data_IF_404208458656
#
_entry.id   IF_404208458656
#
_cell.length_a   1.000
_cell.length_b   1.000
_cell.length_c   1.000
_cell.angle_alpha   90.00
_cell.angle_beta   90.00
_cell.angle_gamma   90.00
#
_symmetry.space_group_name_H-M   'P 1'
#
loop_
_entity.id
_entity.type
_entity.pdbx_description
1 polymer ?
#
# COMPACT_ATOMS: atom_id res chain seq x y z
N UNK A 1 -10.73 -25.28 -41.11
CA UNK A 1 -10.78 -23.96 -41.04
C UNK A 1 -12.01 -22.92 -40.03
N UNK A 2 -13.17 -24.09 -39.89
CA UNK A 2 -13.74 -23.54 -38.45
C UNK A 2 -13.59 -22.68 -37.26
N UNK A 3 -11.91 -24.33 -36.41
CA UNK A 3 -11.82 -23.25 -35.53
C UNK A 3 -10.36 -22.03 -35.11
N UNK A 4 -9.71 -21.70 -36.70
CA UNK A 4 -9.01 -20.51 -37.20
C UNK A 4 -10.54 -19.44 -36.71
N UNK A 5 -11.19 -19.16 -37.52
CA UNK A 5 -12.35 -18.41 -37.95
C UNK A 5 -12.95 -18.04 -36.26
N UNK A 6 -13.38 -19.34 -35.23
CA UNK A 6 -13.67 -19.03 -33.87
C UNK A 6 -12.41 -18.31 -32.92
N UNK A 7 -11.57 -18.53 -33.25
CA UNK A 7 -10.09 -17.89 -32.59
C UNK A 7 -10.15 -16.74 -33.15
N UNK A 8 -10.47 -15.97 -34.12
CA UNK A 8 -9.81 -14.50 -34.46
C UNK A 8 -11.25 -13.99 -34.01
N UNK A 9 -12.28 -14.48 -34.26
CA UNK A 9 -13.67 -13.37 -33.46
C UNK A 9 -13.69 -13.43 -31.89
N UNK A 10 -13.12 -14.32 -31.16
CA UNK A 10 -12.62 -13.95 -30.01
C UNK A 10 -12.01 -13.43 -29.71
N UNK A 11 -10.34 -13.05 -30.64
CA UNK A 11 -9.49 -12.01 -30.69
C UNK A 11 -9.82 -10.73 -31.21
N UNK A 12 -10.92 -10.62 -32.21
CA UNK A 12 -11.30 -9.47 -32.53
C UNK A 12 -12.43 -8.98 -31.56
N UNK A 13 -12.89 -9.38 -30.66
CA UNK A 13 -13.70 -9.09 -29.67
C UNK A 13 -13.56 -9.34 -28.12
N UNK A 14 -11.95 -9.27 -27.84
CA UNK A 14 -11.26 -8.96 -26.79
C UNK A 14 -12.14 -10.31 -25.63
N UNK A 15 -11.86 -11.54 -26.20
CA UNK A 15 -12.91 -12.39 -25.75
C UNK A 15 -13.52 -12.63 -25.17
N UNK A 16 -14.99 -11.87 -25.82
CA UNK A 16 -16.19 -11.57 -25.62
C UNK A 16 -16.67 -10.92 -23.71
N UNK A 17 -15.82 -9.92 -23.71
CA UNK A 17 -15.73 -9.17 -22.30
C UNK A 17 -17.13 -9.22 -21.88
N UNK A 18 -17.88 -8.83 -22.59
CA UNK A 18 -19.21 -8.58 -22.15
C UNK A 18 -20.49 -10.03 -22.05
N UNK A 19 -19.86 -11.15 -22.29
CA UNK A 19 -20.45 -12.28 -21.37
C UNK A 19 -19.95 -11.98 -19.37
N UNK A 20 -19.52 -11.23 -19.38
CA UNK A 20 -19.02 -11.43 -17.99
C UNK A 20 -19.89 -9.52 -17.70
N UNK A 21 -20.25 -9.73 -16.37
CA UNK A 21 -21.32 -8.59 -15.70
C UNK A 21 -19.77 -7.25 -15.78
N UNK A 22 -20.84 -6.11 -15.40
CA UNK A 22 -19.93 -5.06 -15.59
C UNK A 22 -18.87 -5.00 -14.40
N UNK A 23 -19.32 -5.24 -13.29
CA UNK A 23 -18.06 -5.02 -12.13
C UNK A 23 -17.40 -6.18 -12.19
N UNK A 24 -17.43 -6.93 -13.15
CA UNK A 24 -16.07 -8.46 -13.28
C UNK A 24 -14.95 -7.92 -14.44
N UNK A 25 -15.73 -7.53 -15.30
CA UNK A 25 -15.14 -6.59 -16.38
C UNK A 25 -14.13 -5.59 -15.93
N UNK A 26 -14.84 -4.71 -15.08
CA UNK A 26 -13.92 -3.52 -14.34
C UNK A 26 -13.20 -3.91 -13.48
N UNK A 27 -13.39 -4.78 -13.00
CA UNK A 27 -12.30 -5.49 -11.80
C UNK A 27 -11.08 -5.63 -12.98
N UNK A 28 -11.60 -6.49 -13.92
CA UNK A 28 -10.50 -7.42 -14.61
C UNK A 28 -9.78 -6.42 -15.88
N UNK A 29 -10.50 -5.38 -16.12
CA UNK A 29 -10.23 -3.83 -17.30
C UNK A 29 -8.70 -3.64 -16.86
N UNK A 30 -8.68 -2.51 -15.51
CA UNK A 30 -8.20 -2.10 -15.14
C UNK A 30 -6.84 -3.31 -14.32
N UNK A 31 -5.98 -3.41 -15.69
CA UNK A 31 -4.47 -4.51 -15.55
C UNK A 31 -3.43 -3.96 -15.25
N UNK A 32 -2.56 -4.27 -14.74
CA UNK A 32 -0.93 -3.48 -14.77
C UNK A 32 -0.81 -2.52 -13.68
N UNK A 33 1.02 -1.74 -14.27
CA UNK A 33 1.16 -0.79 -13.46
C UNK A 33 0.38 0.35 -13.22
N UNK A 34 -0.55 0.64 -14.54
CA UNK A 34 -1.30 1.97 -14.32
C UNK A 34 -2.39 1.75 -13.57
N UNK A 35 -3.08 0.70 -13.66
CA UNK A 35 -4.08 0.51 -12.35
C UNK A 35 -3.57 0.81 -11.18
N UNK A 36 -2.14 -0.18 -10.60
CA UNK A 36 -1.17 -0.16 -9.35
C UNK A 36 -1.20 1.19 -8.39
N UNK A 37 -0.98 2.02 -9.48
CA UNK A 37 -0.13 3.58 -9.16
C UNK A 37 -1.01 4.93 -9.64
N UNK A 38 -2.05 4.39 -10.05
CA UNK A 38 -3.42 5.32 -9.99
C UNK A 38 -3.30 6.41 -8.36
N UNK A 39 -3.13 7.44 -8.92
CA UNK A 39 -3.36 8.54 -8.02
C UNK A 39 -1.93 8.88 -7.06
N UNK A 40 -0.70 8.04 -7.56
CA UNK A 40 0.78 8.15 -6.72
C UNK A 40 1.26 9.14 -7.44
N UNK A 41 2.29 9.26 -6.57
CA UNK A 41 3.17 10.68 -6.95
C UNK A 41 4.63 9.53 -7.75
N UNK A 42 4.08 8.79 -8.42
CA UNK A 42 4.80 7.91 -9.14
C UNK A 42 5.94 8.45 -10.22
N UNK A 43 7.48 8.09 -9.03
CA UNK A 43 8.31 8.81 -10.39
C UNK A 43 8.99 10.29 -9.64
N UNK A 44 8.16 11.14 -8.97
CA UNK A 44 8.65 12.24 -8.53
C UNK A 44 8.59 11.79 -6.91
N UNK A 45 7.92 11.31 -5.78
CA UNK A 45 7.68 10.81 -4.24
C UNK A 45 7.54 9.57 -4.22
N UNK A 46 6.95 8.82 -4.76
CA UNK A 46 7.46 7.20 -4.92
C UNK A 46 8.72 6.62 -6.28
N UNK A 47 9.54 6.42 -6.00
CA UNK A 47 10.88 6.27 -6.53
C UNK A 47 10.82 5.26 -7.37
N UNK A 48 11.21 4.92 -8.32
CA UNK A 48 11.21 3.91 -9.38
C UNK A 48 13.17 3.34 -8.53
N UNK A 49 13.19 2.12 -9.43
CA UNK A 49 14.28 1.38 -9.23
C UNK A 49 15.75 2.20 -9.39
N UNK A 50 15.56 3.27 -10.79
CA UNK A 50 16.92 3.91 -11.58
C UNK A 50 16.60 5.28 -10.40
N UNK A 51 16.05 5.51 -9.74
CA UNK A 51 15.30 7.00 -9.60
C UNK A 51 17.07 7.56 -8.17
N UNK A 52 17.45 8.24 -8.22
CA UNK A 52 18.36 8.47 -7.28
C UNK A 52 17.41 9.68 -5.86
N UNK A 53 18.02 9.49 -5.01
CA UNK A 53 17.16 10.89 -3.96
C UNK A 53 17.31 11.94 -4.39
N UNK A 54 18.27 12.55 -5.59
CA UNK A 54 18.28 14.00 -5.94
C UNK A 54 16.96 13.93 -6.63
N UNK A 55 16.23 12.53 -6.99
CA UNK A 55 14.84 13.08 -7.75
C UNK A 55 14.11 13.38 -7.38
N UNK A 56 14.18 13.31 -5.87
CA UNK A 56 12.89 13.76 -5.29
C UNK A 56 12.54 15.10 -5.23
N UNK A 57 11.00 15.20 -5.98
CA UNK A 57 10.91 16.98 -5.98
C UNK A 57 10.47 17.52 -4.33
N UNK A 58 11.02 19.22 -4.41
CA UNK A 58 10.37 19.60 -3.68
C UNK A 58 9.16 19.48 -3.08
N UNK A 59 8.12 19.52 -3.27
CA UNK A 59 6.49 19.29 -3.65
C UNK A 59 6.50 17.91 -2.48
N UNK A 60 7.56 17.14 -2.36
CA UNK A 60 7.06 16.17 -1.60
C UNK A 60 6.92 15.83 -0.38
N UNK A 61 7.43 17.07 0.55
CA UNK A 61 7.51 17.71 1.85
C UNK A 61 6.75 18.84 1.79
N UNK A 62 5.60 18.91 2.19
CA UNK A 62 5.22 20.25 2.74
C UNK A 62 5.29 20.81 3.68
N UNK A 63 5.18 22.27 3.69
CA UNK A 63 6.00 22.94 4.95
C UNK A 63 5.26 23.47 5.93
N UNK A 64 3.79 22.50 5.74
CA UNK A 64 2.48 23.07 6.55
C UNK A 64 2.32 21.86 7.99
N UNK A 65 1.99 22.57 8.89
CA UNK A 65 2.25 21.59 10.28
C UNK A 65 0.53 21.44 10.62
N UNK A 66 0.76 20.39 11.96
CA UNK A 66 1.75 19.19 11.98
C UNK A 66 1.76 18.30 10.27
N UNK A 67 2.90 17.94 10.42
CA UNK A 67 3.90 17.50 9.37
C UNK A 67 3.77 15.77 9.26
N UNK A 68 3.40 15.23 8.85
CA UNK A 68 3.03 13.22 8.73
C UNK A 68 4.06 13.16 7.51
N UNK A 69 5.06 12.51 8.04
CA UNK A 69 6.37 11.99 6.88
C UNK A 69 5.81 10.61 6.72
N UNK A 70 5.47 10.54 5.76
CA UNK A 70 5.23 9.11 4.81
C UNK A 70 6.89 8.46 4.58
N UNK A 71 7.44 6.85 5.27
CA UNK A 71 8.50 6.39 4.54
C UNK A 71 8.35 5.03 4.42
N UNK A 72 8.66 4.84 3.20
CA UNK A 72 8.53 3.10 2.90
C UNK A 72 8.74 3.20 1.68
N UNK A 73 8.50 1.60 1.36
CA UNK A 73 8.61 0.80 -0.15
C UNK A 73 7.25 1.27 -1.14
N UNK A 74 6.71 1.15 -2.20
CA UNK A 74 5.85 0.99 -2.88
C UNK A 74 4.47 1.13 -2.33
N UNK A 75 4.25 -0.10 -0.92
CA UNK A 75 3.53 0.02 -0.58
C UNK A 75 2.82 1.82 0.42
N UNK A 76 3.89 2.00 1.04
CA UNK A 76 3.86 3.42 1.96
C UNK A 76 3.32 4.55 0.36
N UNK A 77 3.68 4.84 -0.86
CA UNK A 77 3.59 5.14 -1.97
C UNK A 77 2.06 5.12 -2.01
N UNK A 78 1.27 3.62 -2.29
CA UNK A 78 0.20 3.49 -1.90
C UNK A 78 -0.65 3.86 -1.23
N UNK A 79 -0.63 5.13 -0.12
CA UNK A 79 -1.22 5.28 0.77
C UNK A 79 -1.44 6.68 0.18
N UNK A 80 -0.21 7.24 -0.32
CA UNK A 80 -0.68 8.67 -0.85
C UNK A 80 -1.91 9.41 -1.40
N UNK A 81 -2.58 8.55 -2.22
CA UNK A 81 -4.26 8.87 -2.81
C UNK A 81 -5.07 9.00 -0.92
N UNK A 82 -4.90 8.59 -0.56
CA UNK A 82 -5.79 7.76 1.13
C UNK A 82 -5.32 9.16 1.99
N UNK A 83 -3.88 9.55 2.01
CA UNK A 83 -3.71 11.30 2.61
C UNK A 83 -4.58 12.38 1.44
N UNK A 84 -4.15 12.23 0.77
CA UNK A 84 -4.45 13.09 -0.22
C UNK A 84 -5.94 13.49 -0.19
N UNK A 85 -7.10 12.94 -0.43
CA UNK A 85 -8.61 12.66 0.31
C UNK A 85 -8.32 13.08 1.27
N UNK A 86 -8.06 12.91 2.55
CA UNK A 86 -7.95 13.45 3.40
C UNK A 86 -7.91 14.63 3.74
N UNK A 87 -7.15 15.22 2.95
CA UNK A 87 -6.22 16.84 3.30
C UNK A 87 -7.69 17.42 2.40
N UNK A 88 -7.87 16.75 1.48
CA UNK A 88 -9.00 17.65 0.60
C UNK A 88 -10.49 17.78 1.10
N UNK A 89 -10.54 16.87 1.92
CA UNK A 89 -11.71 16.68 2.89
C UNK A 89 -11.71 17.43 3.93
N UNK A 90 -10.61 18.44 4.28
CA UNK A 90 -10.52 19.56 5.19
C UNK A 90 -10.95 19.24 6.44
N UNK A 91 -11.59 18.01 7.23
CA UNK A 91 -11.53 17.39 9.13
C UNK A 91 -10.44 18.22 9.37
N UNK A 92 -9.42 17.83 8.50
CA UNK A 92 -7.58 17.55 9.10
C UNK A 92 -6.78 18.56 8.07
N UNK A 93 -6.20 19.41 9.26
CA UNK A 93 -5.44 20.58 8.84
C UNK A 93 -3.70 19.99 8.87
N UNK A 94 -3.33 19.43 8.06
CA UNK A 94 -2.04 19.11 8.06
C UNK A 94 -1.24 19.05 6.52
N UNK A 95 0.01 18.72 6.77
CA UNK A 95 1.13 18.82 5.35
C UNK A 95 1.60 17.27 5.31
N UNK A 96 1.98 16.90 4.11
CA UNK A 96 2.20 15.78 4.01
C UNK A 96 3.63 15.47 3.48
N UNK A 97 4.50 15.02 4.33
CA UNK A 97 6.49 14.27 3.38
C UNK A 97 5.76 12.79 3.24
N UNK A 98 6.61 12.86 1.71
CA UNK A 98 6.14 11.38 1.55
C UNK A 98 7.73 11.16 0.70
N UNK A 99 8.23 10.06 1.71
CA UNK A 99 9.08 9.62 0.20
C UNK A 99 9.61 8.32 0.48
N UNK A 100 9.18 7.54 -0.47
CA UNK A 100 8.82 5.91 -0.86
C UNK A 100 9.94 6.11 -2.16
N UNK A 101 10.07 4.33 -2.16
CA UNK A 101 10.96 3.62 -3.51
C UNK A 101 10.63 2.26 -3.68
N UNK A 102 10.33 1.76 -4.99
CA UNK A 102 10.04 0.71 -5.04
C UNK A 102 10.93 -0.21 -4.41
N UNK A 103 10.52 -1.53 -3.85
CA UNK A 103 11.53 -2.66 -3.43
C UNK A 103 12.54 -1.78 -1.97
N UNK A 104 12.48 -0.54 -1.63
CA UNK A 104 13.28 0.41 -0.45
C UNK A 104 12.65 0.09 0.66
N UNK A 105 12.44 -0.65 1.43
CA UNK A 105 11.76 -0.40 3.09
C UNK A 105 12.36 0.95 4.18
N UNK A 106 12.20 1.15 4.73
CA UNK A 106 12.71 2.01 5.66
C UNK A 106 13.42 1.23 6.46
N UNK A 107 14.33 1.02 6.29
CA UNK A 107 15.24 1.01 7.01
C UNK A 107 16.80 0.75 6.53
N UNK A 108 17.45 1.56 7.21
CA UNK A 108 19.33 2.07 6.96
C UNK A 108 20.11 0.77 6.86
N UNK A 109 21.16 1.09 6.23
CA UNK A 109 21.72 0.31 5.99
C UNK A 109 21.79 -1.49 5.11
N UNK A 110 21.07 -1.40 4.84
CA UNK A 110 20.44 -2.24 3.50
C UNK A 110 20.68 -1.70 2.10
N UNK A 111 20.80 -2.97 1.06
CA UNK A 111 20.61 -2.96 -0.29
C UNK A 111 19.67 -4.06 -0.84
N UNK A 112 18.36 -3.87 -0.63
CA UNK A 112 17.55 -5.25 -1.31
C UNK A 112 17.73 -5.04 -3.07
N UNK A 113 17.81 -3.31 -3.35
CA UNK A 113 18.24 -2.98 -4.98
C UNK A 113 18.75 -1.90 -4.45
N UNK A 114 19.63 -1.90 -6.13
CA UNK A 114 20.74 -0.30 -6.14
C UNK A 114 19.59 0.79 -5.49
N UNK A 115 20.39 1.23 -5.20
CA UNK A 115 20.32 2.89 -4.56
C UNK A 115 19.68 2.95 -3.30
N UNK A 116 18.82 1.73 -2.80
CA UNK A 116 18.15 2.06 -1.42
C UNK A 116 18.99 2.20 -0.24
N UNK A 117 20.22 2.34 -0.01
CA UNK A 117 20.88 2.42 1.27
C UNK A 117 21.02 3.81 0.89
N UNK A 118 21.61 4.82 -0.33
CA UNK A 118 21.35 5.86 -0.32
C UNK A 118 20.52 6.80 -0.30
N UNK A 119 18.89 5.87 -0.46
CA UNK A 119 17.43 6.61 -0.45
C UNK A 119 16.86 6.87 0.78
N UNK A 120 17.28 5.56 1.69
CA UNK A 120 17.08 5.64 3.04
C UNK A 120 17.88 6.97 3.83
N UNK A 121 18.99 6.92 3.34
CA UNK A 121 20.43 7.94 4.14
C UNK A 121 19.94 9.29 4.11
N UNK A 122 19.14 9.22 2.32
CA UNK A 122 18.74 10.87 2.37
C UNK A 122 17.42 11.09 2.93
N UNK A 123 16.67 9.99 2.69
CA UNK A 123 15.18 10.47 3.58
C UNK A 123 15.27 10.63 5.11
N UNK A 124 16.68 9.76 6.47
CA UNK A 124 16.96 9.78 7.17
C UNK A 124 17.22 11.72 7.60
N UNK A 125 18.18 12.39 6.74
CA UNK A 125 18.22 13.10 6.68
C UNK A 125 17.37 14.37 6.29
N UNK A 126 16.53 14.05 5.45
CA UNK A 126 15.42 14.68 5.18
C UNK A 126 14.62 15.06 6.57
N UNK A 127 14.65 14.02 7.26
CA UNK A 127 13.44 13.44 8.70
C UNK A 127 14.62 14.78 9.64
N UNK A 128 15.66 14.37 9.97
CA UNK A 128 16.53 15.79 10.71
C UNK A 128 16.27 16.52 10.12
N UNK A 129 15.50 17.58 9.10
CA UNK A 129 15.79 19.16 8.60
C UNK A 129 14.22 19.44 8.84
N UNK A 130 13.45 18.52 8.77
CA UNK A 130 12.01 19.02 8.22
C UNK A 130 11.72 18.80 10.03
N UNK A 131 12.12 17.97 10.69
CA UNK A 131 11.81 17.78 11.89
C UNK A 131 9.99 17.29 12.05
N UNK A 132 9.37 16.07 11.38
CA UNK A 132 8.29 15.94 11.56
C UNK A 132 7.61 15.82 12.55
N UNK A 133 6.38 15.99 12.77
CA UNK A 133 5.44 15.65 13.99
C UNK A 133 5.11 14.71 14.36
N UNK A 134 5.04 13.62 13.02
CA UNK A 134 4.83 12.43 13.11
C UNK A 134 5.80 11.47 11.85
N UNK A 135 6.07 10.62 12.49
CA UNK A 135 6.71 9.89 10.94
C UNK A 135 5.96 8.68 10.83
N UNK A 136 5.86 7.49 9.98
CA UNK A 136 4.81 6.41 9.49
C UNK A 136 5.94 6.13 8.72
N UNK A 137 5.86 4.54 9.37
CA UNK A 137 6.94 3.50 8.51
C UNK A 137 5.96 2.65 8.00
N UNK A 138 6.08 2.33 6.64
CA UNK A 138 5.39 1.78 6.23
C UNK A 138 5.77 0.51 4.95
N UNK A 139 5.92 -0.16 5.34
CA UNK A 139 6.77 -1.42 3.62
C UNK A 139 6.05 -2.72 3.83
N UNK A 140 6.38 -3.77 2.87
CA UNK A 140 5.97 -5.00 2.81
C UNK A 140 6.96 -5.63 3.58
N UNK A 141 6.61 -5.78 4.92
CA UNK A 141 7.39 -6.02 6.27
C UNK A 141 7.81 -7.51 5.92
N UNK A 142 7.53 -8.56 5.13
CA UNK A 142 7.61 -9.85 4.79
C UNK A 142 8.15 -10.06 3.49
N UNK A 143 8.37 -9.51 2.58
CA UNK A 143 8.98 -9.35 1.33
C UNK A 143 10.90 -10.31 1.86
N UNK A 144 10.94 -11.20 1.53
CA UNK A 144 11.94 -12.23 1.65
C UNK A 144 13.65 -11.47 1.00
N UNK A 145 13.31 -10.21 0.30
CA UNK A 145 14.44 -9.60 0.09
C UNK A 145 14.81 -8.62 0.99
N UNK A 146 13.80 -8.34 2.03
CA UNK A 146 14.13 -7.15 3.04
C UNK A 146 15.16 -7.81 3.97
N UNK A 147 16.32 -7.11 4.09
CA UNK A 147 16.93 -7.88 5.94
C UNK A 147 16.44 -6.67 6.99
N UNK A 148 15.87 -7.04 7.76
CA UNK A 148 15.39 -6.04 8.69
C UNK A 148 16.02 -5.80 10.14
N UNK A 149 17.25 -6.49 9.88
CA UNK A 149 18.52 -6.28 10.94
C UNK A 149 18.42 -5.08 11.66
N UNK A 150 18.48 -3.89 11.04
CA UNK A 150 19.11 -2.66 10.91
C UNK A 150 17.62 -1.98 11.79
N UNK A 151 16.16 -2.04 11.50
CA UNK A 151 14.56 -1.58 11.91
C UNK A 151 14.90 -1.05 13.35
N UNK A 152 16.04 -1.51 14.37
CA UNK A 152 15.68 -0.77 15.38
C UNK A 152 16.83 0.34 15.60
N UNK A 153 17.56 -0.12 15.07
CA UNK A 153 18.61 0.86 14.72
C UNK A 153 18.15 2.73 13.59
N UNK A 154 17.39 2.28 12.84
CA UNK A 154 16.72 2.82 11.76
C UNK A 154 15.85 4.03 12.70
N UNK A 155 14.59 3.52 13.49
CA UNK A 155 14.18 3.86 14.82
C UNK A 155 14.69 4.91 15.62
N UNK A 156 15.87 3.92 16.16
CA UNK A 156 16.82 4.91 16.87
C UNK A 156 17.43 6.73 16.43
N UNK A 157 17.58 6.64 15.11
CA UNK A 157 17.92 7.64 14.57
C UNK A 157 17.06 8.29 14.34
N UNK A 158 15.45 7.86 14.27
CA UNK A 158 14.45 8.67 13.90
C UNK A 158 14.19 9.24 14.94
N UNK A 159 14.07 8.78 16.33
CA UNK A 159 14.23 9.36 17.75
C UNK A 159 15.30 10.37 18.02
N UNK A 160 16.70 10.59 17.51
CA UNK A 160 17.75 11.31 17.56
C UNK A 160 17.33 12.11 16.83
N UNK A 161 16.43 12.24 15.50
CA UNK A 161 15.89 13.45 14.85
C UNK A 161 15.40 14.53 15.76
N UNK A 162 14.86 13.99 16.98
CA UNK A 162 13.37 14.65 17.46
C UNK A 162 12.01 14.40 17.28
N UNK A 163 12.14 13.51 15.99
CA UNK A 163 10.40 12.97 16.11
C UNK A 163 9.63 12.56 17.33
N UNK A 164 8.61 13.20 17.73
CA UNK A 164 7.62 13.20 18.73
C UNK A 164 7.05 11.87 18.69
N UNK A 165 6.38 11.33 17.32
CA UNK A 165 5.86 10.33 17.43
C UNK A 165 6.15 9.58 16.41
N UNK A 166 6.49 7.80 16.59
CA UNK A 166 6.45 7.38 15.28
C UNK A 166 5.39 6.30 14.90
N UNK A 167 4.65 6.21 14.07
CA UNK A 167 4.37 4.85 13.90
C UNK A 167 4.42 4.06 12.67
N UNK A 168 4.18 2.76 13.37
CA UNK A 168 4.68 1.90 12.18
C UNK A 168 3.03 1.17 11.79
N UNK A 169 2.90 1.10 10.60
CA UNK A 169 2.27 0.35 9.81
C UNK A 169 2.22 -0.81 9.63
N UNK A 170 1.28 -2.18 10.30
CA UNK A 170 2.02 -3.43 9.63
C UNK A 170 0.93 -3.90 8.13
N UNK A 171 0.90 -5.08 7.98
CA UNK A 171 0.67 -5.50 6.53
C UNK A 171 -1.20 -5.00 6.29
N UNK A 172 -1.45 -5.10 5.20
CA UNK A 172 -3.12 -5.11 4.64
C UNK A 172 -3.40 -6.51 4.23
N UNK A 173 -4.27 -6.77 4.02
CA UNK A 173 -4.67 -7.88 2.89
C UNK A 173 -3.36 -8.31 2.46
N UNK A 174 -2.25 -9.17 2.12
CA UNK A 174 -1.54 -9.43 1.10
C UNK A 174 -2.30 -10.76 0.60
N UNK A 175 -2.08 -10.88 -1.00
CA UNK A 175 -2.77 -12.02 -1.38
C UNK A 175 -1.62 -12.78 -2.46
N UNK A 176 -2.15 -13.95 -2.02
CA UNK A 176 -1.39 -15.40 -2.56
C UNK A 176 -0.89 -14.93 -4.24
N UNK A 177 -2.02 -14.51 -5.18
CA UNK A 177 -2.40 -14.26 -6.28
C UNK A 177 -2.56 -13.08 -6.47
N UNK A 178 -2.57 -11.90 -7.66
CA UNK A 178 -3.55 -10.60 -7.95
C UNK A 178 -4.83 -10.88 -7.63
N UNK A 179 -5.47 -10.10 -7.30
CA UNK A 179 -6.62 -10.47 -6.17
C UNK A 179 -7.85 -10.46 -7.15
N UNK A 180 -7.93 -9.62 -8.51
CA UNK A 180 -8.78 -9.26 -9.73
C UNK A 180 -8.54 -11.09 -10.18
N UNK A 181 -7.83 -11.94 -10.08
CA UNK A 181 -7.05 -13.15 -10.68
C UNK A 181 -8.08 -14.14 -9.57
N UNK A 182 -8.07 -14.13 -8.02
CA UNK A 182 -8.50 -14.47 -7.41
C UNK A 182 -10.22 -14.16 -7.14
N UNK A 183 -10.33 -13.05 -7.57
CA UNK A 183 -12.37 -13.03 -7.56
C UNK A 183 -12.88 -13.12 -8.83
N UNK A 184 -11.93 -13.39 -10.21
CA UNK A 184 -12.43 -14.12 -11.22
C UNK A 184 -12.55 -15.78 -10.93
N UNK A 185 -11.81 -16.28 -10.41
CA UNK A 185 -11.21 -17.85 -9.94
C UNK A 185 -12.80 -18.05 -9.33
N UNK A 186 -12.92 -17.52 -7.99
CA UNK A 186 -14.26 -17.46 -7.63
C UNK A 186 -15.42 -17.17 -7.58
N UNK A 187 -16.11 -16.43 -8.53
CA UNK A 187 -17.03 -16.04 -9.18
C UNK A 187 -17.29 -16.83 -9.96
N UNK A 188 -16.61 -17.77 -10.93
CA UNK A 188 -17.02 -19.02 -11.96
C UNK A 188 -17.11 -20.14 -11.03
N UNK A 189 -16.87 -20.26 -9.92
CA UNK A 189 -17.80 -21.17 -8.68
C UNK A 189 -18.78 -21.65 -8.44
N UNK A 190 -19.33 -20.10 -8.56
CA UNK A 190 -20.98 -19.51 -8.56
C UNK A 190 -22.20 -19.66 -9.75
N UNK A 191 -22.80 -19.04 -9.57
CA UNK A 191 -23.91 -18.73 -10.13
C UNK A 191 -23.51 -17.48 -11.23
N UNK A 192 -24.14 -17.78 -12.57
CA UNK A 192 -23.64 -16.59 -13.77
C UNK A 192 -23.65 -15.21 -13.23
N UNK A 193 -24.73 -14.99 -12.19
CA UNK A 193 -25.30 -13.66 -12.27
C UNK A 193 -24.73 -12.86 -10.73
N UNK A 194 -24.14 -14.23 -10.01
CA UNK A 194 -23.47 -13.76 -8.88
C UNK A 194 -21.96 -12.63 -9.10
N UNK A 195 -22.67 -11.63 -7.91
CA UNK A 195 -21.28 -10.71 -7.64
C UNK A 195 -19.68 -11.60 -7.09
N UNK A 196 -18.72 -11.39 -7.57
CA UNK A 196 -17.55 -11.69 -6.77
C UNK A 196 -17.42 -11.41 -5.11
N UNK A 197 -17.12 -12.65 -4.46
CA UNK A 197 -17.02 -12.36 -3.28
C UNK A 197 -16.96 -11.04 -2.59
N UNK A 198 -17.26 -10.54 -1.40
CA UNK A 198 -16.98 -9.55 -0.97
C UNK A 198 -15.62 -9.86 0.09
N UNK A 199 -15.41 -10.88 0.53
CA UNK A 199 -14.51 -11.39 1.45
C UNK A 199 -13.95 -12.55 1.13
N UNK A 200 -12.58 -12.56 1.50
CA UNK A 200 -11.87 -13.77 1.09
C UNK A 200 -11.08 -14.59 2.27
N UNK A 201 -11.51 -15.99 2.76
CA UNK A 201 -10.64 -16.21 3.64
C UNK A 201 -9.12 -16.46 3.93
N UNK A 202 -8.46 -16.58 4.67
CA UNK A 202 -7.16 -16.87 5.01
C UNK A 202 -6.28 -17.92 4.01
N UNK A 203 -6.99 -18.32 3.53
CA UNK A 203 -6.21 -19.63 2.31
C UNK A 203 -6.07 -19.06 1.27
N UNK A 204 -6.87 -17.70 0.93
CA UNK A 204 -6.11 -16.96 -0.19
C UNK A 204 -5.41 -16.13 0.07
N UNK A 205 -4.94 -15.90 1.16
CA UNK A 205 -3.87 -14.74 2.13
C UNK A 205 -2.29 -15.20 1.79
N UNK A 206 -1.46 -14.58 1.54
CA UNK A 206 -0.11 -14.84 1.40
C UNK A 206 0.50 -15.39 2.75
N UNK A 207 0.72 -16.86 3.04
CA UNK A 207 0.92 -17.10 3.99
C UNK A 207 1.51 -16.92 5.35
N UNK A 208 2.45 -16.16 5.30
CA UNK A 208 3.87 -15.16 5.57
C UNK A 208 2.79 -13.54 6.17
N UNK A 209 2.17 -13.44 5.74
CA UNK A 209 0.75 -12.25 6.03
C UNK A 209 0.73 -12.15 7.79
N UNK A 210 0.16 -12.55 8.18
CA UNK A 210 -0.20 -12.87 9.46
C UNK A 210 0.91 -12.98 10.69
N UNK A 211 1.77 -14.22 10.60
CA UNK A 211 2.81 -14.33 10.81
C UNK A 211 4.21 -12.68 10.97
N UNK A 212 4.35 -12.29 9.89
CA UNK A 212 4.91 -10.89 9.27
C UNK A 212 4.23 -10.04 10.12
N UNK A 213 2.95 -9.68 10.48
CA UNK A 213 2.61 -8.79 11.25
C UNK A 213 2.59 -8.86 12.72
N UNK A 214 2.15 -10.20 13.43
CA UNK A 214 3.02 -10.28 15.13
C UNK A 214 4.33 -10.36 15.28
N UNK A 215 5.32 -10.20 14.91
CA UNK A 215 6.54 -9.96 14.28
C UNK A 215 6.66 -8.67 14.41
N UNK A 216 6.17 -7.76 13.70
CA UNK A 216 6.34 -6.27 13.59
C UNK A 216 5.46 -5.83 14.56
N UNK A 217 4.71 -6.58 15.13
CA UNK A 217 3.83 -5.71 16.21
C UNK A 217 4.78 -5.65 17.74
N UNK A 218 5.26 -6.98 17.79
CA UNK A 218 6.43 -7.00 19.13
C UNK A 218 7.57 -6.83 18.93
N UNK A 219 7.76 -6.18 17.60
CA UNK A 219 9.26 -5.46 17.13
C UNK A 219 8.96 -3.88 17.71
N UNK A 220 7.61 -3.65 17.53
CA UNK A 220 7.50 -2.21 17.35
C UNK A 220 7.13 -1.49 19.02
N UNK A 221 6.62 -3.24 19.56
CA UNK A 221 6.44 -2.95 21.30
C UNK A 221 7.29 -2.34 21.73
N UNK A 222 8.81 -3.62 21.31
CA UNK A 222 10.13 -3.56 22.16
C UNK A 222 10.91 -2.34 21.87
N UNK A 223 10.49 -1.79 20.21
CA UNK A 223 10.97 -0.60 19.95
C UNK A 223 10.36 1.11 21.10
N UNK A 224 9.29 0.88 21.56
CA UNK A 224 8.04 1.79 21.77
C UNK A 224 8.33 2.81 21.04
N UNK A 225 7.20 2.28 20.11
CA UNK A 225 6.36 2.73 19.49
C UNK A 225 5.13 2.54 18.99
N UNK A 226 4.76 3.20 17.79
CA UNK A 226 2.79 3.07 18.24
C UNK A 226 3.50 1.78 16.78
N UNK A 227 2.08 1.17 16.97
CA UNK A 227 1.66 -0.08 15.76
C UNK A 227 0.38 -0.11 15.23
N UNK A 228 0.03 0.68 14.05
CA UNK A 228 -1.58 0.00 13.45
C UNK A 228 -1.38 -1.21 12.62
N UNK A 229 -2.05 -2.40 12.94
CA UNK A 229 -2.10 -3.18 11.92
C UNK A 229 -3.49 -3.11 10.97
N UNK A 230 -3.50 -3.21 9.46
CA UNK A 230 -4.01 -2.73 8.67
C UNK A 230 -5.14 -3.88 8.35
N UNK A 231 -4.72 -5.04 9.01
CA UNK A 231 -5.37 -6.42 8.90
C UNK A 231 -6.73 -5.90 9.91
N UNK A 232 -6.20 -5.21 10.98
CA UNK A 232 -7.26 -5.11 11.52
C UNK A 232 -8.45 -4.03 11.18
N UNK A 233 -8.33 -3.53 9.90
CA UNK A 233 -9.47 -2.70 9.38
C UNK A 233 -9.99 -3.67 8.41
N UNK A 234 -9.27 -4.21 7.79
CA UNK A 234 -9.72 -5.18 6.23
C UNK A 234 -10.09 -6.53 6.53
N UNK A 235 -10.23 -6.88 7.77
CA UNK A 235 -10.61 -8.56 7.86
C UNK A 235 -11.18 -8.74 9.61
N UNK A 236 -12.13 -9.57 9.67
CA UNK A 236 -12.48 -10.13 10.66
C UNK A 236 -13.35 -11.58 10.22
N UNK A 237 -13.89 -12.30 11.40
CA UNK A 237 -14.06 -13.91 11.12
C UNK A 237 -14.64 -14.46 9.79
N UNK A 238 -15.04 -13.16 9.34
CA UNK A 238 -16.01 -13.71 7.60
C UNK A 238 -14.63 -13.91 6.54
N UNK A 239 -13.49 -13.41 6.98
CA UNK A 239 -12.30 -13.27 6.12
C UNK A 239 -12.17 -11.58 5.44
N UNK A 240 -11.06 -11.21 4.50
CA UNK A 240 -10.39 -9.96 4.83
C UNK A 240 -11.37 -9.52 3.27
N UNK A 241 -11.27 -7.91 3.32
CA UNK A 241 -12.15 -7.05 2.16
C UNK A 241 -11.78 -7.65 0.85
N UNK A 242 -12.47 -7.33 -0.20
CA UNK A 242 -11.77 -7.67 -1.29
C UNK A 242 -12.28 -6.23 -2.32
N UNK A 243 -13.21 -5.58 -1.79
CA UNK A 243 -13.71 -3.87 -2.15
C UNK A 243 -14.30 -3.92 -0.60
N UNK A 244 -14.66 -2.08 -1.13
CA UNK A 244 -14.60 -1.50 -0.32
C UNK A 244 -16.68 -1.35 0.02
N UNK A 245 -17.34 -1.51 -1.18
CA UNK A 245 -18.65 -2.08 -0.85
C UNK A 245 -19.32 -2.86 -1.62
N UNK A 246 -20.24 -3.20 -1.86
CA UNK A 246 -20.99 -4.64 -2.74
C UNK A 246 -21.32 -3.79 -4.04
N UNK A 247 -21.57 -2.30 -4.44
CA UNK A 247 -21.85 -1.94 -5.96
C UNK A 247 -19.94 -1.72 -6.34
N UNK A 248 -19.20 -1.56 -5.28
CA UNK A 248 -17.60 -1.32 -5.90
C UNK A 248 -16.98 -2.46 -7.01
N UNK A 249 -16.63 -1.77 -8.11
CA UNK A 249 -16.46 -2.04 -9.14
C UNK A 249 -14.67 -2.32 -8.77
N UNK A 250 -14.07 -1.66 -8.17
CA UNK A 250 -13.04 -1.10 -7.56
C UNK A 250 -12.28 -2.46 -6.60
N UNK A 251 -11.39 -3.36 -6.85
CA UNK A 251 -10.71 -4.05 -6.38
C UNK A 251 -9.71 -3.35 -5.20
N UNK A 252 -9.88 -3.96 -4.07
CA UNK A 252 -8.83 -3.47 -2.73
C UNK A 252 -8.26 -3.16 -2.99
N UNK A 253 -6.71 -4.35 -3.80
CA UNK A 253 -5.87 -4.03 -5.15
C UNK A 253 -5.91 -4.76 -6.76
N UNK A 254 -5.00 -4.21 -7.09
CA UNK A 254 -4.64 -4.66 -8.35
C UNK A 254 -4.02 -5.68 -8.83
N UNK A 255 -3.49 -5.71 -8.09
CA UNK A 255 -1.78 -7.12 -7.74
C UNK A 255 -2.11 -7.74 -6.11
N UNK A 256 -1.44 -8.26 -5.89
CA UNK A 256 -0.88 -8.98 -4.71
C UNK A 256 -1.53 -8.10 -3.32
N UNK A 257 -1.33 -6.72 -2.84
CA UNK A 257 -1.39 -6.01 -1.75
C UNK A 257 -1.27 -4.50 -2.13
N UNK A 258 -0.92 -4.09 -3.01
CA UNK A 258 -0.88 -2.40 -3.36
C UNK A 258 -2.39 -1.86 -2.88
N UNK A 259 -2.79 -1.12 -1.89
CA UNK A 259 -3.85 -0.86 -1.94
C UNK A 259 -4.26 0.30 -3.33
N UNK A 260 -5.56 0.21 -3.34
CA UNK A 260 -6.13 0.92 -4.65
C UNK A 260 -6.85 1.81 -4.08
N UNK A 261 -6.92 3.42 -5.04
CA UNK A 261 -7.65 4.63 -4.45
C UNK A 261 -8.54 4.83 -3.58
N UNK A 262 -9.90 3.99 -3.84
CA UNK A 262 -10.67 3.85 -3.02
C UNK A 262 -10.26 3.39 -1.56
N UNK A 263 -9.45 1.70 -1.50
CA UNK A 263 -9.07 1.44 -0.25
C UNK A 263 -7.91 2.15 0.71
N UNK A 264 -7.18 2.55 -0.02
CA UNK A 264 -6.03 3.61 0.39
C UNK A 264 -6.70 5.00 0.92
N UNK A 265 -7.89 5.63 0.55
CA UNK A 265 -8.80 6.60 1.24
C UNK A 265 -9.70 6.16 2.43
N UNK A 266 -10.05 4.78 2.28
CA UNK A 266 -10.97 4.16 3.69
C UNK A 266 -10.02 3.94 4.66
N UNK A 267 -8.59 3.53 4.54
CA UNK A 267 -7.60 2.69 5.10
C UNK A 267 -7.23 4.19 5.68
N UNK A 268 -6.93 5.01 5.24
CA UNK A 268 -6.06 6.87 6.00
C UNK A 268 -7.61 7.22 7.05
N UNK A 269 -8.71 7.18 6.14
CA UNK A 269 -9.64 7.85 6.87
C UNK A 269 -9.69 7.04 8.17
N UNK A 270 -9.38 5.69 8.47
CA UNK A 270 -9.67 5.24 9.90
C UNK A 270 -8.62 5.50 10.65
N UNK A 271 -7.37 5.79 9.70
CA UNK A 271 -5.91 6.16 10.77
C UNK A 271 -5.91 7.41 11.40
N UNK A 272 -6.44 8.03 10.33
CA UNK A 272 -6.72 9.60 10.81
C UNK A 272 -6.88 10.27 12.45
N UNK A 273 -7.96 9.28 13.08
CA UNK A 273 -7.73 9.76 14.12
C UNK A 273 -7.11 9.17 15.73
N UNK A 274 -5.93 8.26 15.19
CA UNK A 274 -4.96 7.57 15.46
C UNK A 274 -3.85 8.46 15.13
N UNK A 275 -3.83 9.17 13.89
CA UNK A 275 -2.37 9.99 13.86
C UNK A 275 -2.44 11.61 14.51
N UNK A 276 -4.10 11.61 14.53
CA UNK A 276 -4.15 13.46 14.91
C UNK A 276 -4.77 13.29 16.51
N UNK A 277 -4.49 12.42 17.29
CA UNK A 277 -5.10 12.18 18.55
C UNK A 277 -4.13 13.47 19.25
N UNK A 278 -4.97 14.15 20.23
CA UNK A 278 -4.04 15.32 20.86
C UNK A 278 -2.70 14.29 21.80
N UNK A 279 -1.50 14.77 21.97
CA UNK A 279 -0.70 13.98 22.83
C UNK A 279 -1.13 13.37 23.89
#
# INVERSE_FOLDING_TARGET
TAMAGSGYATYQRDGFEQRFPEIVRNMMSKGGKPAIIEGWRDGDCTLDFRLPASHYKDFCIEKKRPLVFLWGDSHAGSLYPGFKALQEGGKYNFGLGERAAAICPSVLGIEPRPLCKSLNEANIQAIRDVKPDVVILYSWWHNKRYDLRNLEATVAEIKKAGVPRIIMLGAVPYWKKQLPQILLEEWKKGPPMKRPPMRLKDEFLDPGVRAATATMRARAQKMNIEFISGMDYFCNEQGCLTRMSEDSSQPLSYDYGHLSTGAAAYYVEQLAPLIFKAP
#
